data_IF_794787725303
#
_entry.id   IF_794787725303
#
_cell.length_a   1.000
_cell.length_b   1.000
_cell.length_c   1.000
_cell.angle_alpha   90.00
_cell.angle_beta   90.00
_cell.angle_gamma   90.00
#
_symmetry.space_group_name_H-M   'P 1'
#
loop_
_entity.id
_entity.type
_entity.pdbx_description
1 polymer ?
#
# COMPACT_ATOMS: atom_id res chain seq x y z
N UNK A 1 21.28 -2.71 -6.77
CA UNK A 1 20.22 -2.67 -5.70
C UNK A 1 19.90 -2.86 -4.72
N UNK A 2 20.96 -2.25 -3.58
CA UNK A 2 21.12 -2.63 -1.95
C UNK A 2 19.88 -2.11 -1.24
N UNK A 3 19.07 -0.55 -1.92
CA UNK A 3 17.71 -0.13 -1.10
C UNK A 3 16.99 -0.49 -1.63
N UNK A 4 16.37 -1.58 -2.76
CA UNK A 4 14.81 -2.34 -2.54
C UNK A 4 14.49 -3.00 -2.17
N UNK A 5 13.42 -2.73 -1.28
CA UNK A 5 13.20 -3.70 -0.13
C UNK A 5 12.91 -5.51 -0.61
N UNK A 6 13.04 -5.62 0.48
CA UNK A 6 12.40 -8.01 -0.22
C UNK A 6 11.26 -8.02 -0.79
N UNK A 7 11.04 -9.00 -1.93
CA UNK A 7 9.53 -9.19 -2.42
C UNK A 7 8.61 -9.70 -1.08
N UNK A 8 9.51 -10.01 -0.09
CA UNK A 8 8.19 -9.97 1.02
C UNK A 8 7.43 -9.06 2.04
N UNK A 9 8.87 -8.14 2.04
CA UNK A 9 8.32 -6.69 2.64
C UNK A 9 7.89 -5.87 1.82
N UNK A 10 7.71 -5.83 0.26
CA UNK A 10 6.79 -5.20 -0.50
C UNK A 10 5.43 -5.60 -0.49
N UNK A 11 5.26 -6.92 -0.50
CA UNK A 11 3.70 -7.87 0.03
C UNK A 11 3.61 -7.49 1.09
N UNK A 12 3.99 -6.86 2.02
CA UNK A 12 3.38 -7.10 3.32
C UNK A 12 2.97 -5.17 3.23
N UNK A 13 3.66 -4.70 2.55
CA UNK A 13 3.31 -3.34 2.27
C UNK A 13 1.92 -3.12 1.75
N UNK A 14 2.33 -3.63 0.73
CA UNK A 14 0.55 -4.09 -0.14
C UNK A 14 -0.42 -4.22 0.76
N UNK A 15 0.00 -5.76 1.23
CA UNK A 15 -1.42 -6.16 2.59
C UNK A 15 -1.83 -4.98 3.03
N UNK A 16 -0.49 -4.22 4.01
CA UNK A 16 -0.88 -3.36 4.60
C UNK A 16 -2.02 -2.73 4.32
N UNK A 17 -1.56 -1.68 3.30
CA UNK A 17 -2.49 -0.86 2.03
C UNK A 17 -3.73 -0.88 1.90
N UNK A 18 -4.08 -2.36 1.41
CA UNK A 18 -5.35 -2.99 1.16
C UNK A 18 -6.11 -2.80 2.67
N UNK A 19 -5.68 -3.17 3.86
CA UNK A 19 -6.03 -3.15 5.42
C UNK A 19 -6.50 -1.83 5.30
N UNK A 20 -5.76 -1.31 5.11
CA UNK A 20 -5.72 0.41 5.62
C UNK A 20 -6.77 1.16 4.76
N UNK A 21 -7.03 0.58 3.27
CA UNK A 21 -8.07 1.57 2.67
C UNK A 21 -9.67 0.25 2.50
N UNK A 22 -9.29 -0.86 3.14
CA UNK A 22 -10.61 -1.41 3.43
C UNK A 22 -11.20 -0.70 4.85
N UNK A 23 -10.36 -0.88 5.58
CA UNK A 23 -10.70 -0.76 7.51
C UNK A 23 -11.16 0.93 7.21
N UNK A 24 -10.17 2.00 6.35
CA UNK A 24 -10.39 3.50 6.23
C UNK A 24 -12.17 3.58 5.44
N UNK A 25 -12.16 2.55 4.86
CA UNK A 25 -13.52 2.83 4.26
C UNK A 25 -14.48 2.67 5.05
N UNK A 26 -14.40 1.50 5.44
CA UNK A 26 -15.26 0.89 6.32
C UNK A 26 -15.57 1.96 7.65
N UNK A 27 -14.56 2.12 8.48
CA UNK A 27 -14.57 3.16 9.32
C UNK A 27 -15.29 4.19 9.29
N UNK A 28 -14.88 5.01 7.68
CA UNK A 28 -15.48 6.30 7.26
C UNK A 28 -17.01 6.22 6.88
N UNK A 29 -17.36 4.86 6.67
CA UNK A 29 -18.86 4.56 6.06
C UNK A 29 -19.55 4.16 7.69
N UNK A 30 -19.14 3.71 8.85
CA UNK A 30 -19.70 3.97 9.98
C UNK A 30 -19.87 5.41 10.83
N UNK A 31 -18.91 5.90 10.45
CA UNK A 31 -18.68 7.47 10.68
C UNK A 31 -19.01 8.88 9.96
N UNK A 32 -19.76 8.05 8.83
CA UNK A 32 -20.64 9.78 8.22
C UNK A 32 -21.64 10.69 9.44
N UNK A 33 -20.98 11.55 9.30
CA UNK A 33 -21.57 12.53 10.07
C UNK A 33 -20.87 13.11 11.57
N UNK A 34 -19.67 12.18 11.64
CA UNK A 34 -18.79 12.21 12.62
C UNK A 34 -17.63 13.30 12.88
N UNK A 35 -16.91 14.00 13.50
CA UNK A 35 -16.23 14.33 13.51
C UNK A 35 -14.67 13.70 13.26
N UNK A 36 -14.59 12.24 13.37
CA UNK A 36 -13.83 11.32 12.66
C UNK A 36 -13.22 11.07 11.55
N UNK A 37 -14.15 11.51 10.31
CA UNK A 37 -14.07 11.51 9.23
C UNK A 37 -12.78 12.13 8.70
N UNK A 38 -11.71 12.53 9.27
CA UNK A 38 -10.61 13.01 8.64
C UNK A 38 -9.30 11.70 8.88
N UNK A 39 -9.61 11.23 9.86
CA UNK A 39 -8.29 10.59 10.43
C UNK A 39 -8.79 9.01 9.39
N UNK A 40 -10.13 8.39 9.16
CA UNK A 40 -10.28 7.53 8.27
C UNK A 40 -10.11 7.85 6.25
N UNK A 41 -10.34 9.35 6.72
CA UNK A 41 -9.92 9.47 4.73
C UNK A 41 -8.45 9.52 5.06
N UNK A 42 -7.61 9.61 5.74
CA UNK A 42 -6.17 9.82 5.75
C UNK A 42 -5.52 8.58 5.45
N UNK A 43 -5.98 7.54 6.50
CA UNK A 43 -5.68 5.78 6.20
C UNK A 43 -6.75 5.38 5.48
N UNK A 44 -7.63 5.54 4.32
CA UNK A 44 -7.58 4.94 2.68
C UNK A 44 -6.63 5.98 1.82
N UNK A 45 -6.52 7.13 2.00
CA UNK A 45 -6.01 7.63 1.03
C UNK A 45 -4.09 7.20 1.49
N UNK A 46 -3.76 6.89 2.31
CA UNK A 46 -2.48 6.58 2.61
C UNK A 46 -2.59 4.77 2.14
N UNK A 47 -3.24 4.17 2.48
CA UNK A 47 -3.81 2.79 2.07
C UNK A 47 -3.40 2.77 0.50
N UNK A 48 -4.91 3.53 -0.08
CA UNK A 48 -4.58 3.69 -1.53
C UNK A 48 -3.06 3.87 -2.45
N UNK A 49 -2.86 4.91 -1.70
CA UNK A 49 -1.06 5.02 -2.16
C UNK A 49 -0.27 3.95 -1.90
N UNK A 50 0.10 3.12 -0.80
CA UNK A 50 0.15 1.82 -0.64
C UNK A 50 0.11 0.77 -1.54
N UNK A 51 -1.12 0.61 -1.86
CA UNK A 51 -1.36 -0.06 -3.11
C UNK A 51 -1.22 -0.02 -4.15
N UNK A 52 -1.11 1.38 -4.36
CA UNK A 52 -0.30 1.57 -6.08
C UNK A 52 1.56 1.20 -6.42
N UNK A 53 2.18 1.67 -5.07
CA UNK A 53 3.41 1.86 -4.95
C UNK A 53 3.86 0.65 -5.39
N UNK A 54 3.10 0.27 -4.30
CA UNK A 54 4.03 -1.45 -3.62
C UNK A 54 4.29 -2.31 -4.91
N UNK A 55 2.90 -2.11 -5.55
CA UNK A 55 3.22 -3.20 -6.87
C UNK A 55 4.23 -3.20 -8.26
N UNK A 56 4.25 -1.52 -8.10
CA UNK A 56 5.24 -0.89 -9.13
C UNK A 56 6.89 -1.11 -8.65
N UNK A 57 6.73 -0.77 -7.12
CA UNK A 57 8.75 -1.36 -6.67
C UNK A 57 8.66 -3.12 -7.11
N UNK A 58 7.37 -3.39 -6.53
CA UNK A 58 7.65 -4.78 -7.16
C UNK A 58 8.31 -5.46 -8.71
N UNK A 59 7.37 -4.73 -9.57
CA UNK A 59 7.75 -4.76 -11.17
C UNK A 59 9.38 -4.44 -11.15
N UNK A 60 9.79 -3.52 -10.31
CA UNK A 60 10.97 -2.30 -10.59
C UNK A 60 11.67 -3.80 -9.98
N UNK A 61 11.64 -4.23 -9.47
CA UNK A 61 12.18 -5.70 -8.45
C UNK A 61 12.59 -6.36 -9.31
N UNK A 62 11.40 -7.11 -9.51
CA UNK A 62 11.79 -8.22 -11.16
C UNK A 62 12.38 -7.95 -11.93
N UNK A 63 12.09 -7.00 -12.89
CA UNK A 63 12.76 -6.72 -14.19
C UNK A 63 14.38 -6.27 -13.83
N UNK A 64 14.55 -5.68 -12.53
CA UNK A 64 15.65 -5.51 -12.21
C UNK A 64 16.51 -7.02 -12.05
N UNK A 65 16.21 -8.47 -11.06
CA UNK A 65 16.60 -9.46 -11.03
C UNK A 65 16.83 -10.16 -12.67
N UNK A 66 15.52 -9.93 -13.33
CA UNK A 66 15.78 -10.56 -14.70
C UNK A 66 17.01 -10.00 -15.85
N UNK A 67 17.07 -8.44 -15.55
CA UNK A 67 18.39 -8.06 -16.51
C UNK A 67 19.77 -8.57 -15.43
N UNK A 68 19.82 -8.55 -13.99
CA UNK A 68 21.19 -9.25 -13.98
C UNK A 68 21.81 -10.83 -13.67
N UNK A 69 20.24 -11.27 -14.66
CA UNK A 69 20.43 -13.00 -15.22
C UNK A 69 20.95 -13.31 -16.19
N UNK A 70 20.76 -12.16 -16.96
CA UNK A 70 21.63 -11.92 -18.74
C UNK A 70 22.78 -11.65 -18.98
#
# INVERSE_FOLDING_TARGET
>A
MKWLPSFVRLFMLFVLGLLLTFFGTMGFMNNLGGESSTLYSFARIFGLVLVVVSPILIGLKFFSRLDQKS
#
